data_IF_415103454712
#
_entry.id   IF_415103454712
#
_cell.length_a   1.000
_cell.length_b   1.000
_cell.length_c   1.000
_cell.angle_alpha   90.00
_cell.angle_beta   90.00
_cell.angle_gamma   90.00
#
_symmetry.space_group_name_H-M   'P 1'
#
loop_
_entity.id
_entity.type
_entity.pdbx_description
1 polymer ?
#
# COMPACT_ATOMS: atom_id res chain seq x y z
N UNK A 1 -22.47 -3.07 -18.32
CA UNK A 1 -22.27 -2.10 -17.33
C UNK A 1 -22.80 -0.83 -17.44
N UNK A 2 -22.76 -0.18 -18.68
CA UNK A 2 -22.89 1.49 -18.24
C UNK A 2 -24.18 1.39 -18.43
N UNK A 3 -25.44 0.58 -19.21
CA UNK A 3 -26.54 0.48 -19.57
C UNK A 3 -27.65 -0.21 -18.31
N UNK A 4 -26.60 -1.19 -17.48
CA UNK A 4 -27.03 -1.52 -16.32
C UNK A 4 -27.80 -1.75 -14.98
N UNK A 5 -28.43 -0.69 -14.73
CA UNK A 5 -28.26 -0.54 -13.49
C UNK A 5 -28.03 -1.49 -12.16
N UNK A 6 -28.53 -2.65 -12.62
CA UNK A 6 -28.33 -4.16 -11.20
C UNK A 6 -27.05 -4.12 -11.60
N UNK A 7 -25.81 -3.78 -11.77
CA UNK A 7 -24.38 -3.80 -11.98
C UNK A 7 -24.35 -2.68 -10.69
N UNK A 8 -24.74 -1.73 -10.42
CA UNK A 8 -24.79 -0.66 -9.50
C UNK A 8 -24.94 -0.48 -8.38
N UNK A 9 -26.53 -0.97 -8.71
CA UNK A 9 -27.02 -1.20 -6.91
C UNK A 9 -26.85 -1.66 -6.03
N UNK A 10 -26.46 -2.05 -5.24
CA UNK A 10 -26.51 -2.94 -4.13
C UNK A 10 -27.74 -3.25 -3.20
N UNK A 11 -28.18 -4.68 -3.23
CA UNK A 11 -29.12 -5.01 -3.12
C UNK A 11 -29.23 -5.58 -1.27
N UNK A 12 -30.19 -6.05 -0.78
CA UNK A 12 -29.69 -5.85 0.94
C UNK A 12 -29.26 -7.53 0.94
N UNK A 13 -28.16 -8.55 0.95
CA UNK A 13 -28.05 -9.62 1.81
C UNK A 13 -27.01 -10.31 0.60
N UNK A 14 -26.81 -9.47 -0.58
CA UNK A 14 -26.08 -10.33 -1.65
C UNK A 14 -24.74 -10.31 -0.83
N UNK A 15 -24.46 -11.81 -1.19
CA UNK A 15 -23.11 -12.24 -1.09
C UNK A 15 -21.92 -11.09 -1.54
N UNK A 16 -21.45 -11.06 -2.48
CA UNK A 16 -20.55 -10.09 -2.97
C UNK A 16 -19.87 -9.27 -2.23
N UNK A 17 -20.76 -8.39 -1.80
CA UNK A 17 -20.46 -6.83 -0.82
C UNK A 17 -20.78 -7.14 0.56
N UNK A 18 -21.70 -8.27 1.11
CA UNK A 18 -21.65 -8.72 2.65
C UNK A 18 -22.35 -7.52 3.70
N UNK A 19 -23.08 -6.27 2.74
CA UNK A 19 -24.15 -5.75 3.65
C UNK A 19 -25.61 -6.13 3.82
N UNK A 20 -26.08 -6.53 5.00
CA UNK A 20 -27.02 -7.45 5.39
C UNK A 20 -28.25 -5.63 5.42
N UNK A 21 -28.05 -4.80 6.26
CA UNK A 21 -28.61 -4.11 6.71
C UNK A 21 -29.05 -2.51 5.90
N UNK A 22 -29.08 -2.83 4.39
CA UNK A 22 -28.55 -1.75 3.48
C UNK A 22 -30.52 -1.45 2.62
N UNK A 23 -30.96 -0.10 2.66
CA UNK A 23 -32.00 0.09 1.96
C UNK A 23 -32.48 -0.40 0.57
N UNK A 24 -33.16 -1.14 -0.13
CA UNK A 24 -33.28 -1.72 -1.14
C UNK A 24 -33.55 -0.65 -2.18
N UNK A 25 -32.85 -0.48 -3.15
CA UNK A 25 -32.78 0.30 -4.37
C UNK A 25 -31.91 1.91 -3.44
N UNK A 26 -31.44 2.34 -2.80
CA UNK A 26 -30.90 3.52 -2.07
C UNK A 26 -29.24 2.85 -2.00
N UNK A 27 -28.70 2.38 -1.70
CA UNK A 27 -27.22 2.02 -2.46
C UNK A 27 -27.06 2.23 -3.50
N UNK A 28 -25.87 2.73 -3.96
CA UNK A 28 -24.78 1.88 -5.21
C UNK A 28 -23.64 2.21 -4.81
N UNK A 29 -23.08 1.45 -5.63
CA UNK A 29 -21.75 1.46 -5.79
C UNK A 29 -20.92 3.26 -6.34
N UNK A 30 -20.15 3.42 -6.19
CA UNK A 30 -19.10 4.83 -6.59
C UNK A 30 -18.91 4.61 -7.97
N UNK A 31 -19.52 5.07 -9.00
CA UNK A 31 -18.99 4.80 -10.39
C UNK A 31 -17.69 5.65 -11.17
N UNK A 32 -17.78 6.40 -10.24
CA UNK A 32 -15.99 7.15 -10.82
C UNK A 32 -14.67 6.38 -10.31
N UNK A 33 -14.81 5.62 -9.07
CA UNK A 33 -14.08 5.05 -8.34
C UNK A 33 -13.75 3.18 -8.90
N UNK A 34 -12.36 3.13 -9.94
CA UNK A 34 -12.59 1.97 -10.67
C UNK A 34 -11.17 1.29 -9.69
N UNK A 35 -11.93 -0.01 -9.02
CA UNK A 35 -10.06 -0.79 -8.61
C UNK A 35 -10.12 -2.19 -9.76
N UNK A 36 -8.75 -1.73 -10.09
CA UNK A 36 -8.05 -2.94 -10.86
C UNK A 36 -6.76 -4.08 -10.26
N UNK A 37 -7.51 -5.02 -10.54
CA UNK A 37 -6.80 -6.24 -9.42
C UNK A 37 -5.17 -6.54 -10.94
N UNK A 38 -4.40 -6.54 -10.00
CA UNK A 38 -3.13 -7.02 -10.67
C UNK A 38 -3.31 -8.58 -10.58
N UNK A 39 -2.70 -9.56 -11.51
CA UNK A 39 -2.00 -11.00 -11.52
C UNK A 39 -1.41 -11.25 -10.06
N UNK A 40 -2.16 -12.02 -8.99
CA UNK A 40 -0.63 -12.50 -7.80
C UNK A 40 -1.55 -12.34 -6.59
N UNK A 41 -3.13 -12.62 -6.47
CA UNK A 41 -3.70 -12.49 -5.68
C UNK A 41 -5.15 -13.41 -6.02
N UNK A 42 -5.24 -14.20 -5.25
CA UNK A 42 -6.63 -15.41 -5.28
C UNK A 42 -7.65 -14.61 -4.64
N UNK A 43 -8.66 -15.26 -5.04
CA UNK A 43 -9.65 -14.81 -4.87
C UNK A 43 -10.25 -15.33 -3.23
N UNK A 44 -9.28 -15.99 -2.47
CA UNK A 44 -9.19 -16.58 -0.89
C UNK A 44 -7.75 -15.22 -0.09
N UNK A 45 -7.49 -14.91 -0.76
CA UNK A 45 -6.73 -13.39 -0.50
C UNK A 45 -5.36 -14.02 -0.29
N UNK A 46 -5.02 -15.38 -0.43
CA UNK A 46 -3.76 -16.46 -0.79
C UNK A 46 -2.53 -15.82 -1.92
N UNK A 47 -1.24 -15.74 -1.90
CA UNK A 47 -0.77 -15.41 -3.21
C UNK A 47 -0.61 -16.75 -3.78
N UNK A 48 -0.78 -16.30 -5.31
CA UNK A 48 -0.51 -16.94 -6.15
C UNK A 48 0.68 -17.64 -6.27
N UNK A 49 1.14 -18.69 -7.03
CA UNK A 49 2.57 -18.55 -7.75
C UNK A 49 3.38 -17.84 -8.13
N UNK A 50 2.58 -17.13 -9.19
CA UNK A 50 2.55 -15.96 -10.31
C UNK A 50 1.95 -14.79 -9.78
N UNK A 51 2.56 -13.79 -9.88
CA UNK A 51 2.09 -12.05 -9.77
C UNK A 51 3.06 -11.04 -10.21
N UNK A 52 2.14 -9.76 -10.41
CA UNK A 52 3.00 -8.65 -10.71
C UNK A 52 2.24 -6.97 -9.33
N UNK A 53 3.30 -7.36 -8.96
CA UNK A 53 3.02 -6.24 -7.30
C UNK A 53 2.14 -5.08 -8.29
N UNK A 54 1.23 -4.89 -7.95
CA UNK A 54 0.50 -3.31 -8.32
C UNK A 54 1.75 -1.86 -8.71
N UNK A 55 2.87 -1.86 -7.21
CA UNK A 55 3.50 -0.75 -7.45
C UNK A 55 4.12 -0.41 -8.38
N UNK A 56 4.58 -1.59 -8.96
CA UNK A 56 5.59 -2.20 -10.62
C UNK A 56 4.70 -1.47 -11.51
N UNK A 57 2.78 -1.31 -11.77
CA UNK A 57 2.53 -1.37 -13.01
C UNK A 57 2.07 -0.03 -12.85
N UNK A 58 1.91 0.43 -11.21
CA UNK A 58 1.59 2.37 -11.03
C UNK A 58 3.07 3.14 -11.67
N UNK A 59 4.18 2.15 -11.29
CA UNK A 59 5.42 3.15 -11.67
C UNK A 59 5.71 3.42 -13.03
N UNK A 60 5.22 1.94 -14.00
CA UNK A 60 5.12 2.36 -15.17
C UNK A 60 4.15 3.25 -15.81
N UNK A 61 3.14 3.05 -15.33
CA UNK A 61 1.74 4.20 -15.98
C UNK A 61 1.94 5.19 -15.09
N UNK A 62 2.44 5.77 -14.38
CA UNK A 62 2.99 6.86 -13.91
C UNK A 62 4.44 7.62 -15.15
N UNK A 63 4.75 7.06 -15.31
CA UNK A 63 6.17 7.71 -16.62
C UNK A 63 5.18 7.57 -17.98
N UNK A 64 3.95 6.86 -17.95
CA UNK A 64 2.83 7.84 -18.81
C UNK A 64 1.91 8.97 -19.19
N UNK A 65 2.51 9.43 -17.74
CA UNK A 65 1.05 10.73 -17.09
C UNK A 65 0.58 10.28 -16.62
N UNK A 66 -0.04 9.09 -16.37
CA UNK A 66 -1.27 8.40 -15.30
C UNK A 66 -0.75 8.66 -14.01
N UNK A 67 -1.57 9.09 -13.61
CA UNK A 67 -1.77 9.39 -12.34
C UNK A 67 -2.59 8.31 -11.74
N UNK A 68 -2.41 7.27 -10.63
CA UNK A 68 -3.04 6.91 -10.04
C UNK A 68 -3.85 6.90 -8.90
N UNK A 69 -4.59 6.97 -7.91
CA UNK A 69 -5.20 7.56 -6.78
C UNK A 69 -4.83 6.84 -5.70
N UNK A 70 -4.15 5.41 -5.87
CA UNK A 70 -4.05 4.58 -4.46
C UNK A 70 -3.78 3.30 -5.33
N UNK A 71 -2.26 2.66 -4.36
CA UNK A 71 -2.13 1.54 -5.18
C UNK A 71 -1.87 1.07 -3.98
N UNK A 72 -2.26 -0.70 -3.72
CA UNK A 72 -1.94 -1.61 -2.61
C UNK A 72 -1.19 -2.57 -3.56
N UNK A 73 -0.79 -4.01 -2.45
CA UNK A 73 -0.34 -4.81 -2.90
C UNK A 73 -0.17 -5.36 -4.25
N UNK A 74 -1.46 -5.35 -4.51
CA UNK A 74 -2.08 -6.24 -6.14
C UNK A 74 -3.33 -5.15 -6.63
N UNK A 75 -3.69 -4.11 -5.73
CA UNK A 75 -5.01 -3.48 -6.35
C UNK A 75 -4.41 -1.68 -6.87
N UNK A 76 -5.18 -1.30 -8.23
CA UNK A 76 -4.95 -0.14 -8.41
C UNK A 76 -6.33 1.17 -8.64
N UNK A 77 -6.52 1.85 -7.94
CA UNK A 77 -8.02 2.60 -7.69
C UNK A 77 -7.17 3.58 -8.68
N UNK A 78 -7.85 3.80 -9.67
CA UNK A 78 -8.17 4.65 -10.75
C UNK A 78 -9.35 5.91 -10.18
N UNK A 79 -9.92 7.03 -10.24
CA UNK A 79 -10.25 8.07 -10.17
C UNK A 79 -10.89 8.87 -12.20
N UNK A 80 -12.14 8.06 -11.95
CA UNK A 80 -13.12 8.59 -13.14
C UNK A 80 -13.94 10.20 -13.11
N UNK A 81 -13.31 10.79 -12.95
CA UNK A 81 -13.98 12.31 -12.54
C UNK A 81 -14.36 12.15 -13.89
N UNK A 82 -15.82 13.39 -14.15
CA UNK A 82 -16.48 14.33 -14.63
C UNK A 82 -15.49 14.89 -15.88
N UNK A 83 -14.08 15.11 -15.67
CA UNK A 83 -13.01 15.86 -16.68
C UNK A 83 -12.51 14.81 -17.42
N UNK A 84 -12.98 13.29 -17.15
CA UNK A 84 -12.38 12.47 -18.02
C UNK A 84 -12.71 12.26 -19.24
N UNK A 85 -12.07 12.43 -20.54
CA UNK A 85 -12.71 12.15 -21.62
C UNK A 85 -12.49 10.92 -22.02
N UNK A 86 -13.10 10.87 -23.56
CA UNK A 86 -12.68 9.26 -24.44
C UNK A 86 -11.50 9.44 -24.48
N UNK A 87 -10.67 10.22 -24.60
CA UNK A 87 -8.82 10.52 -24.75
C UNK A 87 -8.45 9.99 -23.59
N UNK A 88 -8.70 10.36 -22.65
CA UNK A 88 -7.98 10.12 -21.14
C UNK A 88 -7.93 8.67 -20.95
N UNK A 89 -9.15 7.98 -21.04
CA UNK A 89 -9.08 6.92 -20.55
C UNK A 89 -8.83 5.54 -21.88
N UNK A 90 -8.99 6.23 -22.74
CA UNK A 90 -8.42 5.40 -24.07
C UNK A 90 -6.46 4.90 -24.11
N UNK A 91 -5.88 6.81 -23.25
CA UNK A 91 -4.68 6.69 -22.89
C UNK A 91 -4.52 5.44 -21.61
N UNK A 92 -4.97 5.76 -20.73
CA UNK A 92 -5.15 3.97 -19.67
C UNK A 92 -4.92 2.90 -20.21
N UNK A 93 -6.03 2.23 -21.20
CA UNK A 93 -5.84 1.42 -21.92
C UNK A 93 -4.73 1.08 -22.64
N UNK A 94 -4.00 1.90 -23.60
CA UNK A 94 -3.03 1.82 -24.40
C UNK A 94 -2.03 1.42 -23.24
N UNK A 95 -1.88 2.29 -22.40
CA UNK A 95 -0.54 2.12 -21.33
C UNK A 95 -1.11 0.78 -20.87
N UNK A 96 -1.93 0.10 -20.59
CA UNK A 96 -2.16 -1.05 -19.83
C UNK A 96 -1.38 -2.37 -21.00
N UNK A 97 -2.10 -2.28 -22.34
CA UNK A 97 -1.33 -3.02 -23.38
C UNK A 97 -0.01 -2.77 -23.75
N UNK A 98 0.08 -1.64 -23.21
CA UNK A 98 1.92 -1.58 -23.48
C UNK A 98 2.70 -2.31 -22.64
N UNK A 99 2.12 -1.97 -21.50
CA UNK A 99 2.95 -2.67 -20.28
C UNK A 99 2.81 -4.13 -20.39
N UNK A 100 1.64 -4.61 -20.88
CA UNK A 100 1.70 -6.09 -21.18
C UNK A 100 2.47 -6.48 -22.43
N UNK A 101 2.97 -5.96 -23.15
CA UNK A 101 4.25 -6.38 -24.22
C UNK A 101 4.99 -5.96 -23.52
N UNK A 102 5.67 -5.08 -23.07
CA UNK A 102 6.74 -4.82 -22.45
C UNK A 102 7.51 -5.72 -21.50
N UNK A 103 6.15 -5.93 -20.26
CA UNK A 103 6.26 -6.90 -19.78
C UNK A 103 6.75 -8.24 -20.12
N UNK A 104 6.12 -8.50 -21.12
CA UNK A 104 6.02 -10.38 -21.66
C UNK A 104 7.30 -10.66 -22.54
N UNK A 105 7.68 -9.09 -22.84
CA UNK A 105 9.49 -9.17 -23.65
C UNK A 105 10.73 -9.07 -22.47
N UNK A 106 10.19 -9.06 -21.41
CA UNK A 106 11.09 -8.66 -19.95
C UNK A 106 11.88 -7.30 -20.75
N UNK A 107 11.32 -5.93 -21.24
CA UNK A 107 11.61 -5.03 -21.36
C UNK A 107 12.81 -4.50 -20.50
N UNK A 108 13.99 -3.82 -21.29
CA UNK A 108 15.31 -3.17 -19.79
C UNK A 108 14.82 -2.55 -19.18
N UNK A 109 15.02 -1.85 -17.79
CA UNK A 109 14.68 -0.86 -17.09
C UNK A 109 15.13 0.50 -17.96
N UNK A 110 16.29 0.21 -18.59
CA UNK A 110 16.63 1.54 -19.03
C UNK A 110 15.28 2.20 -20.11
N UNK A 111 14.36 1.44 -20.94
CA UNK A 111 13.92 1.58 -21.69
C UNK A 111 12.43 2.31 -21.16
N UNK A 112 11.80 1.11 -20.34
CA UNK A 112 10.31 1.35 -19.55
C UNK A 112 10.36 1.95 -18.24
N UNK A 113 11.63 2.25 -17.75
CA UNK A 113 11.72 3.06 -16.00
C UNK A 113 12.91 3.61 -15.62
N UNK A 114 13.82 4.72 -16.92
CA UNK A 114 15.07 5.28 -16.73
C UNK A 114 15.61 6.19 -15.22
N UNK A 115 14.47 6.50 -14.94
CA UNK A 115 14.50 7.42 -13.82
C UNK A 115 14.72 6.42 -12.57
N UNK A 116 14.05 5.20 -12.72
CA UNK A 116 14.25 4.42 -11.19
C UNK A 116 15.41 3.57 -11.22
N UNK A 117 15.72 3.52 -12.65
CA UNK A 117 17.00 2.70 -12.75
C UNK A 117 18.57 3.92 -12.87
N UNK A 118 18.27 5.34 -12.84
CA UNK A 118 19.12 6.02 -13.01
C UNK A 118 19.09 6.48 -10.75
N UNK A 119 18.21 6.71 -10.34
CA UNK A 119 18.35 7.32 -9.17
C UNK A 119 18.69 5.78 -8.55
N UNK A 120 18.67 4.37 -8.91
CA UNK A 120 19.04 3.42 -7.84
C UNK A 120 20.01 2.45 -9.32
N UNK A 121 21.13 2.60 -9.28
CA UNK A 121 21.89 1.81 -10.39
C UNK A 121 22.14 0.36 -9.98
N UNK A 122 22.80 0.24 -8.35
CA UNK A 122 23.43 -0.14 -8.47
C UNK A 122 22.40 -1.32 -7.54
N UNK A 123 21.09 -1.28 -7.48
CA UNK A 123 20.07 -2.13 -7.52
C UNK A 123 19.24 -2.94 -8.43
N UNK A 124 19.36 -2.29 -9.80
CA UNK A 124 18.56 -2.50 -10.85
C UNK A 124 19.27 -2.54 -12.22
N UNK A 125 20.41 -1.94 -12.21
CA UNK A 125 21.53 -2.43 -13.60
C UNK A 125 21.16 -3.41 -14.37
N UNK A 126 21.04 -3.95 -14.92
CA UNK A 126 20.57 -5.32 -15.92
C UNK A 126 19.40 -5.93 -16.00
N UNK A 127 19.01 -5.40 -15.11
CA UNK A 127 17.26 -5.86 -15.04
C UNK A 127 16.07 -5.57 -16.04
N UNK A 128 15.10 -6.43 -16.07
CA UNK A 128 13.91 -6.24 -17.63
C UNK A 128 12.50 -5.40 -16.15
N UNK A 129 11.58 -5.80 -16.86
CA UNK A 129 10.56 -5.20 -15.99
C UNK A 129 9.83 -6.25 -15.48
N UNK A 130 9.54 -7.40 -16.19
CA UNK A 130 9.48 -9.21 -15.82
C UNK A 130 10.56 -9.03 -14.65
N UNK A 131 11.82 -8.88 -14.61
CA UNK A 131 12.64 -9.02 -13.64
C UNK A 131 12.55 -8.44 -12.41
N UNK A 132 11.88 -7.42 -12.51
CA UNK A 132 12.00 -6.29 -11.08
C UNK A 132 10.39 -6.95 -10.35
N UNK A 133 9.48 -6.89 -11.49
CA UNK A 133 8.27 -7.81 -10.57
C UNK A 133 8.68 -8.71 -10.22
N UNK A 134 8.79 -10.01 -10.37
CA UNK A 134 9.23 -11.47 -9.50
C UNK A 134 9.85 -11.11 -8.72
N UNK A 135 11.11 -10.22 -8.76
CA UNK A 135 11.92 -10.20 -7.63
C UNK A 135 11.18 -9.72 -6.62
N UNK A 136 10.10 -8.34 -6.90
CA UNK A 136 9.43 -7.54 -5.69
C UNK A 136 8.30 -8.96 -4.94
N UNK A 137 7.61 -9.35 -5.98
CA UNK A 137 6.48 -10.61 -5.86
C UNK A 137 7.42 -12.04 -4.81
N UNK A 138 8.36 -12.30 -5.04
CA UNK A 138 9.10 -12.99 -4.06
C UNK A 138 9.13 -12.98 -2.94
N UNK A 139 9.76 -11.13 -2.94
CA UNK A 139 10.11 -10.88 -1.54
C UNK A 139 8.63 -10.40 -0.45
N UNK A 140 7.44 -10.12 -1.30
CA UNK A 140 5.97 -10.05 -1.13
C UNK A 140 6.04 -11.31 0.07
N UNK A 141 5.86 -12.23 -1.02
CA UNK A 141 5.98 -13.85 -0.07
C UNK A 141 6.77 -14.27 0.64
N UNK A 142 7.90 -14.15 0.49
CA UNK A 142 8.94 -14.22 1.73
C UNK A 142 8.35 -13.57 3.39
N UNK A 143 8.36 -12.14 2.84
CA UNK A 143 7.93 -11.29 3.78
C UNK A 143 6.87 -11.58 4.66
N UNK A 144 5.73 -12.30 3.74
CA UNK A 144 4.15 -12.53 4.02
C UNK A 144 3.48 -10.91 4.49
N UNK A 145 4.11 -9.85 3.76
CA UNK A 145 3.50 -8.57 3.66
C UNK A 145 1.87 -8.73 4.11
N UNK A 146 1.01 -8.83 3.20
CA UNK A 146 -0.49 -9.38 2.96
C UNK A 146 -0.78 -10.06 4.81
N UNK A 147 -0.71 -11.14 4.86
CA UNK A 147 -0.56 -11.35 5.86
C UNK A 147 -0.21 -10.71 7.25
N UNK A 148 0.99 -10.41 7.48
CA UNK A 148 1.27 -9.21 8.32
C UNK A 148 0.40 -7.94 8.69
N UNK A 149 0.40 -7.70 7.41
CA UNK A 149 -0.90 -6.64 7.65
C UNK A 149 -2.13 -6.96 8.26
N UNK A 150 -2.78 -8.10 7.36
CA UNK A 150 -3.78 -8.47 8.31
C UNK A 150 -4.41 -8.39 9.42
N UNK A 151 -2.60 -9.16 10.24
CA UNK A 151 -2.56 -9.23 11.59
C UNK A 151 -2.88 -7.94 12.31
N UNK A 152 -1.76 -7.18 12.24
CA UNK A 152 -1.51 -5.69 12.48
C UNK A 152 -2.80 -5.22 13.09
N UNK A 153 -3.19 -5.20 11.51
CA UNK A 153 -4.96 -4.34 11.42
C UNK A 153 -6.15 -5.04 12.18
N UNK A 154 -5.89 -6.32 12.14
CA UNK A 154 -7.09 -7.35 13.30
C UNK A 154 -6.57 -7.39 14.58
N UNK A 155 -5.82 -6.20 15.37
CA UNK A 155 -5.60 -6.21 16.76
C UNK A 155 -5.85 -4.79 17.02
N UNK A 156 -6.43 -4.48 18.49
CA UNK A 156 -6.68 -3.16 19.04
C UNK A 156 -5.27 -3.32 19.77
N UNK A 157 -4.23 -1.82 19.69
CA UNK A 157 -3.55 -1.60 20.33
C UNK A 157 -3.68 -1.04 21.79
N UNK A 158 -2.99 -1.60 22.95
CA UNK A 158 -3.36 -0.98 24.16
C UNK A 158 -3.09 0.49 24.24
N UNK A 159 -4.15 0.67 24.29
CA UNK A 159 -3.92 3.16 24.60
C UNK A 159 -3.79 2.95 26.58
N UNK A 160 -2.76 3.45 26.71
CA UNK A 160 -1.92 3.88 28.58
C UNK A 160 -2.40 5.42 28.51
N UNK A 161 -2.40 6.34 27.47
CA UNK A 161 -2.63 7.33 27.31
C UNK A 161 -3.83 8.15 26.69
N UNK A 162 -4.66 9.40 26.62
CA UNK A 162 -5.40 9.63 25.85
C UNK A 162 -4.17 10.34 24.66
N UNK A 163 -4.96 10.42 23.26
CA UNK A 163 -3.72 11.13 22.32
C UNK A 163 -3.78 12.77 22.92
N UNK A 164 -4.39 13.15 23.92
CA UNK A 164 -4.27 14.64 24.20
C UNK A 164 -3.28 14.79 25.31
N UNK A 165 -3.11 13.45 26.54
CA UNK A 165 -1.76 13.59 26.94
C UNK A 165 -0.83 13.20 26.54
N UNK A 166 -0.85 12.91 25.55
CA UNK A 166 0.12 11.94 24.81
C UNK A 166 0.81 13.56 23.82
N UNK A 167 -0.04 14.47 23.21
CA UNK A 167 0.47 15.16 22.86
C UNK A 167 1.13 16.53 23.68
N UNK A 168 0.64 16.58 24.93
CA UNK A 168 0.93 17.19 25.78
C UNK A 168 2.18 16.73 26.31
N UNK A 169 2.64 15.54 26.21
CA UNK A 169 4.10 14.98 26.63
C UNK A 169 5.25 15.60 25.32
N UNK A 170 4.31 15.49 24.21
CA UNK A 170 5.17 15.87 22.72
C UNK A 170 5.51 17.15 22.94
N UNK A 171 4.88 17.73 22.96
CA UNK A 171 4.72 19.36 22.80
C UNK A 171 6.03 20.26 24.53
N UNK A 172 6.09 19.32 25.44
CA UNK A 172 7.03 19.51 26.33
C UNK A 172 7.74 18.69 25.97
N UNK A 173 8.29 18.35 25.20
CA UNK A 173 9.92 17.51 24.45
C UNK A 173 10.47 16.19 25.30
N UNK A 174 8.93 15.63 26.00
CA UNK A 174 8.69 13.83 26.40
C UNK A 174 8.92 13.15 25.55
N UNK A 175 9.87 13.06 24.90
CA UNK A 175 9.53 12.34 23.86
C UNK A 175 11.14 11.91 23.22
N UNK A 176 11.22 10.95 22.87
CA UNK A 176 12.56 10.36 22.31
C UNK A 176 12.42 9.20 20.86
N UNK A 177 13.26 9.52 19.89
CA UNK A 177 13.06 9.08 18.57
C UNK A 177 14.09 7.18 18.33
N UNK A 178 13.47 6.56 18.49
CA UNK A 178 14.10 5.24 18.51
C UNK A 178 13.46 3.62 17.22
N UNK A 179 14.87 2.88 17.22
CA UNK A 179 14.22 2.19 16.17
C UNK A 179 12.85 1.85 16.32
N UNK A 180 12.64 0.71 15.58
CA UNK A 180 11.19 -0.17 15.65
C UNK A 180 11.83 -0.98 16.96
N UNK A 181 13.02 -1.74 16.97
CA UNK A 181 13.29 -2.80 17.70
C UNK A 181 13.41 -1.94 19.41
N UNK A 182 13.90 -0.55 19.54
CA UNK A 182 13.65 -0.02 20.85
C UNK A 182 12.10 0.49 20.89
N UNK A 183 11.32 0.51 19.98
CA UNK A 183 10.28 1.05 20.67
C UNK A 183 9.64 -0.50 21.20
N UNK A 184 9.28 -1.54 21.33
CA UNK A 184 8.39 -2.33 21.88
C UNK A 184 8.76 -2.06 23.07
N UNK A 185 6.88 -2.29 23.45
CA UNK A 185 6.56 -2.30 25.12
C UNK A 185 6.40 -0.72 25.29
N UNK A 186 6.85 0.29 24.69
CA UNK A 186 6.26 1.96 24.79
C UNK A 186 5.49 2.56 24.10
N UNK A 187 5.40 3.37 24.42
CA UNK A 187 4.14 4.28 24.33
C UNK A 187 4.47 5.00 22.88
N UNK A 188 3.60 5.13 21.73
CA UNK A 188 3.85 5.77 20.62
C UNK A 188 3.15 7.81 21.10
N UNK A 189 4.09 8.60 20.67
CA UNK A 189 4.07 10.09 20.48
C UNK A 189 3.43 10.49 19.68
N UNK A 190 3.26 10.20 18.42
CA UNK A 190 2.75 9.99 16.99
C UNK A 190 2.11 9.60 16.61
N UNK A 191 0.99 9.72 15.93
CA UNK A 191 -0.08 8.89 15.05
C UNK A 191 0.96 8.01 13.57
N UNK A 192 0.77 6.78 13.88
CA UNK A 192 1.45 6.12 13.20
C UNK A 192 0.57 5.20 11.74
N UNK A 193 0.52 5.90 10.51
CA UNK A 193 -0.53 5.60 9.64
C UNK A 193 0.48 4.87 8.65
N UNK A 194 0.67 3.78 8.08
CA UNK A 194 1.03 3.25 6.56
C UNK A 194 0.08 3.77 6.06
N UNK A 195 0.71 3.77 4.49
CA UNK A 195 0.04 4.56 3.30
C UNK A 195 0.06 3.96 2.05
N UNK A 196 -0.48 2.70 1.60
CA UNK A 196 -1.89 2.31 1.74
C UNK A 196 -1.30 1.70 3.31
N UNK A 197 -2.88 1.52 3.67
CA UNK A 197 -4.03 1.93 3.69
C UNK A 197 -4.50 2.88 3.62
N UNK A 198 -3.73 3.82 4.41
CA UNK A 198 -3.87 4.91 5.00
C UNK A 198 -5.07 5.27 5.87
N UNK A 199 -5.05 3.82 7.51
CA UNK A 199 -5.34 3.56 8.61
C UNK A 199 -4.60 3.68 9.56
N UNK A 200 -4.74 4.66 10.54
CA UNK A 200 -4.00 4.18 11.63
C UNK A 200 -3.50 2.91 12.36
N UNK A 201 -2.32 2.87 12.43
CA UNK A 201 -1.70 1.82 12.99
C UNK A 201 -2.16 1.65 14.50
N UNK A 202 -1.46 2.80 14.98
CA UNK A 202 -0.61 3.17 16.27
C UNK A 202 -1.93 4.83 16.45
N UNK A 203 -1.93 5.19 17.45
CA UNK A 203 -2.78 6.39 18.00
C UNK A 203 -1.59 6.84 18.63
N UNK A 204 -1.29 8.21 19.38
CA UNK A 204 -0.98 8.86 20.36
C UNK A 204 -1.40 8.23 21.97
N UNK A 205 0.08 7.93 22.13
CA UNK A 205 -0.49 7.02 23.53
C UNK A 205 -0.87 5.58 23.57
N UNK A 206 -1.12 5.03 22.37
CA UNK A 206 -1.08 3.71 22.59
C UNK A 206 0.47 3.12 22.32
N UNK A 207 0.16 1.52 23.09
CA UNK A 207 1.55 0.67 23.04
C UNK A 207 1.91 0.39 22.14
N UNK A 208 2.98 0.00 21.46
CA UNK A 208 3.54 -0.61 19.95
C UNK A 208 3.87 -2.23 20.32
N UNK A 209 3.49 -2.43 21.53
CA UNK A 209 3.24 -4.15 21.92
C UNK A 209 4.64 -4.22 22.02
N UNK A 210 4.94 -6.30 21.91
CA UNK A 210 6.25 -6.47 21.71
C UNK A 210 6.96 -6.77 20.59
N UNK A 211 7.86 -6.99 20.83
CA UNK A 211 9.44 -6.32 19.34
C UNK A 211 9.08 -7.70 17.84
N UNK A 212 8.33 -8.65 18.53
CA UNK A 212 7.89 -10.27 17.72
C UNK A 212 6.23 -9.77 17.19
N UNK A 213 6.01 -8.94 17.55
CA UNK A 213 4.12 -8.53 17.37
C UNK A 213 3.91 -8.01 16.61
N UNK A 214 2.83 -8.06 15.99
CA UNK A 214 1.83 -7.73 14.90
C UNK A 214 1.74 -6.95 14.37
N UNK A 215 2.28 -5.75 15.42
CA UNK A 215 2.34 -3.87 15.00
C UNK A 215 3.77 -3.57 14.40
N UNK A 216 4.95 -4.07 15.43
CA UNK A 216 5.94 -4.19 14.93
C UNK A 216 6.61 -4.73 13.81
N UNK A 217 6.35 -5.88 13.67
CA UNK A 217 6.02 -7.10 12.55
C UNK A 217 6.06 -6.73 11.59
N UNK A 218 4.43 -5.97 10.99
CA UNK A 218 4.54 -5.36 9.81
C UNK A 218 5.25 -4.16 9.77
N UNK A 219 5.53 -3.31 10.55
CA UNK A 219 6.17 -2.22 10.18
C UNK A 219 7.88 -2.66 10.09
N UNK A 220 8.37 -3.50 10.60
CA UNK A 220 9.50 -4.07 9.89
C UNK A 220 9.34 -4.81 8.79
N UNK A 221 8.65 -5.35 8.53
CA UNK A 221 8.29 -5.52 6.89
C UNK A 221 8.42 -4.75 6.20
N UNK A 222 7.65 -3.58 6.29
CA UNK A 222 7.55 -2.02 5.64
C UNK A 222 9.03 -1.79 5.17
N UNK A 223 9.89 -1.53 6.57
CA UNK A 223 11.50 -1.16 6.54
C UNK A 223 12.05 -2.47 5.49
N UNK A 224 11.83 -3.51 5.52
CA UNK A 224 12.73 -4.74 4.92
C UNK A 224 12.55 -4.07 3.34
N UNK A 225 11.39 -4.00 3.65
CA UNK A 225 11.42 -3.92 1.97
C UNK A 225 11.27 -2.83 1.42
N UNK A 226 11.39 -1.36 1.84
CA UNK A 226 11.44 -0.40 1.39
C UNK A 226 13.15 -0.46 1.11
N UNK A 227 13.86 -0.69 2.08
CA UNK A 227 15.35 -0.84 2.10
C UNK A 227 15.75 -2.11 0.69
N UNK A 228 14.90 -3.10 0.47
CA UNK A 228 15.12 -3.91 -0.57
C UNK A 228 15.08 -3.49 -2.17
N UNK A 229 13.90 -2.61 -1.88
CA UNK A 229 13.51 -2.12 -3.55
C UNK A 229 13.29 -0.71 -3.38
N UNK A 230 14.52 0.76 -3.35
CA UNK A 230 14.57 1.89 -3.12
C UNK A 230 13.76 1.90 -4.66
N UNK A 231 12.89 3.74 -4.74
CA UNK A 231 11.63 3.94 -5.47
C UNK A 231 10.90 3.55 -5.43
N UNK A 232 10.34 2.58 -4.68
CA UNK A 232 8.66 1.74 -4.15
C UNK A 232 8.78 1.71 -2.64
N UNK A 233 9.07 3.17 -1.90
CA UNK A 233 8.63 3.13 -0.61
C UNK A 233 7.25 3.41 -0.34
N UNK A 234 7.22 3.11 1.07
CA UNK A 234 6.14 3.06 1.55
C UNK A 234 6.51 5.06 2.17
N UNK A 235 5.01 5.24 2.09
CA UNK A 235 4.76 6.84 2.72
C UNK A 235 4.10 6.13 3.99
N UNK A 236 4.78 5.85 5.59
CA UNK A 236 4.38 5.93 6.72
C UNK A 236 4.39 6.90 7.66
N UNK A 237 2.73 7.69 8.13
CA UNK A 237 3.37 8.87 8.35
C UNK A 237 3.78 8.81 9.81
N UNK A 238 4.27 9.19 10.79
CA UNK A 238 4.87 9.07 12.10
C UNK A 238 5.74 8.39 12.08
N UNK A 239 6.80 7.87 10.75
CA UNK A 239 8.23 7.08 10.78
C UNK A 239 8.73 8.07 10.25
N UNK A 240 9.93 8.35 10.46
CA UNK A 240 11.19 8.84 10.16
C UNK A 240 11.97 7.71 9.37
N UNK A 241 12.66 7.46 8.13
CA UNK A 241 13.58 6.23 7.89
C UNK A 241 14.46 7.66 7.05
N UNK A 242 15.81 7.01 7.90
CA UNK A 242 16.97 7.90 7.57
C UNK A 242 17.81 6.50 7.00
N UNK A 243 18.31 6.69 6.43
CA UNK A 243 19.31 5.48 5.55
C UNK A 243 18.44 4.01 5.62
N UNK A 244 17.65 4.01 5.53
CA UNK A 244 16.44 2.60 5.25
C UNK A 244 16.55 1.79 6.48
N UNK A 245 16.66 3.21 7.71
CA UNK A 245 15.98 2.22 8.98
C UNK A 245 14.75 3.17 9.36
N UNK A 246 14.06 2.34 10.27
CA UNK A 246 12.83 3.24 10.50
C UNK A 246 12.65 3.86 11.92
N UNK A 247 12.60 5.02 11.83
CA UNK A 247 12.39 5.63 13.46
C UNK A 247 11.27 6.42 14.29
N UNK A 248 10.69 5.71 15.04
CA UNK A 248 9.15 6.16 15.41
C UNK A 248 8.94 7.24 16.82
N UNK A 249 8.55 8.38 17.25
CA UNK A 249 8.44 9.35 18.24
C UNK A 249 7.73 8.41 19.64
N UNK A 250 8.55 8.27 20.17
CA UNK A 250 7.99 7.53 21.97
C UNK A 250 8.20 8.33 22.89
N UNK A 251 6.62 8.35 24.23
CA UNK A 251 7.23 9.02 25.18
C UNK A 251 8.04 8.69 26.34
N UNK A 252 8.63 9.17 26.82
CA UNK A 252 9.53 8.83 28.07
C UNK A 252 9.50 8.31 29.44
#
# INVERSE_FOLDING_TARGET
LKTEPECWVLHPNEVWHGFGDIEEGYCMLDPIKVSVLSPGMGDDGNLLDFGIPACVLTAYLGRQGIVVEKTTDFTILFLFSIGITKGKWGTLVNALLDFKRDYDSNLELELCLPDLLTANQQRYAGMGLKDLAEDIFIAMKKNRTTATMAQAFGMLPQAEYSPVEAYEKLVRNEVELVTLDEAAGRLVATGIVPYPPGIPLLMPGENAGPADGPLLGYLKALESFDTSFPGFTHDTHGIESEAGVYRLLVLK
#
